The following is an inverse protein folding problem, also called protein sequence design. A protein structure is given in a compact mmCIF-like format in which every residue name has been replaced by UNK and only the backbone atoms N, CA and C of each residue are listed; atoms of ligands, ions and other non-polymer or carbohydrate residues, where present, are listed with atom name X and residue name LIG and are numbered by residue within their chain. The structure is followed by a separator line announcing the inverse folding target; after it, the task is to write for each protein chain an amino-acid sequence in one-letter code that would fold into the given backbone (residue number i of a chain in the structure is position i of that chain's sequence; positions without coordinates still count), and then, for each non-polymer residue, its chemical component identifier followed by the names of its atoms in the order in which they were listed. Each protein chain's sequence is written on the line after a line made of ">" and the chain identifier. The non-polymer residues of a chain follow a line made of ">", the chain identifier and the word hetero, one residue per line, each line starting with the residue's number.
data_IF_057098953485
#
_entry.id   IF_057098953485
#
_cell.length_a   1.000
_cell.length_b   1.000
_cell.length_c   1.000
_cell.angle_alpha   90.00
_cell.angle_beta   90.00
_cell.angle_gamma   90.00
#
_symmetry.space_group_name_H-M   'P 1'
#
loop_
_entity.id
_entity.type
_entity.pdbx_description
1 polymer ?
#
# COMPACT_ATOMS: atom_id res chain seq x y z
N UNK A 1 31.89 43.96 22.23
CA UNK A 1 30.70 43.09 22.50
C UNK A 1 29.29 43.28 21.71
N UNK A 2 28.85 43.06 20.72
CA UNK A 2 27.26 43.02 20.04
C UNK A 2 27.04 42.13 18.74
N UNK A 3 27.29 40.62 18.80
CA UNK A 3 26.64 40.17 17.63
C UNK A 3 25.52 39.79 17.66
N UNK A 4 24.97 40.90 16.48
CA UNK A 4 23.62 40.95 16.33
C UNK A 4 22.98 39.69 15.52
N UNK A 5 22.74 38.70 15.57
CA UNK A 5 21.68 37.98 14.87
C UNK A 5 21.35 37.94 13.37
N UNK A 6 21.96 37.23 12.62
CA UNK A 6 21.92 36.51 11.32
C UNK A 6 20.41 36.20 11.38
N UNK A 7 19.49 37.56 10.59
CA UNK A 7 17.94 36.75 10.23
C UNK A 7 17.81 35.65 9.84
N UNK A 8 17.34 34.11 10.53
CA UNK A 8 17.03 33.28 9.86
C UNK A 8 15.92 33.03 8.91
N UNK A 9 15.28 33.82 8.32
CA UNK A 9 14.30 34.06 7.43
C UNK A 9 14.38 33.30 5.87
N UNK A 10 15.38 32.48 6.21
CA UNK A 10 15.47 31.17 5.17
C UNK A 10 14.84 30.58 5.64
N UNK A 11 13.26 30.59 5.85
CA UNK A 11 12.44 29.63 5.51
C UNK A 11 12.56 28.71 4.78
N UNK A 12 13.39 27.85 5.12
CA UNK A 12 13.70 26.76 4.04
C UNK A 12 12.12 26.58 3.25
N UNK A 13 12.37 26.92 1.62
CA UNK A 13 11.75 26.45 0.84
C UNK A 13 11.76 24.67 1.02
N UNK A 14 11.19 23.96 1.86
CA UNK A 14 11.25 22.86 1.72
C UNK A 14 11.25 22.39 0.46
N UNK A 15 12.34 21.59 0.10
CA UNK A 15 12.31 21.00 -1.55
C UNK A 15 11.95 19.64 -0.64
N UNK A 16 10.33 19.41 -1.19
CA UNK A 16 9.64 18.18 -0.98
C UNK A 16 9.90 17.13 -2.05
N UNK A 17 11.03 16.88 -1.55
CA UNK A 17 11.88 15.82 -2.44
C UNK A 17 10.56 14.78 -2.22
N UNK A 18 10.07 14.84 -4.07
CA UNK A 18 8.78 13.77 -3.86
C UNK A 18 9.32 12.71 -3.97
N UNK A 19 8.94 12.60 -2.46
CA UNK A 19 9.79 10.71 -1.98
C UNK A 19 8.51 9.69 -2.77
N UNK A 20 8.94 8.78 -3.42
CA UNK A 20 8.20 8.12 -4.45
C UNK A 20 7.48 7.25 -3.28
N UNK A 21 5.83 7.50 -3.43
CA UNK A 21 4.73 6.57 -2.93
C UNK A 21 5.54 5.12 -2.53
N UNK A 22 5.46 4.47 -1.20
CA UNK A 22 5.76 3.01 -0.92
C UNK A 22 3.99 2.31 -1.13
N UNK A 23 3.83 1.39 -2.47
CA UNK A 23 2.68 0.72 -2.67
C UNK A 23 2.39 -0.71 -2.47
N UNK A 24 1.34 -1.30 -1.86
CA UNK A 24 1.57 -2.81 -1.63
C UNK A 24 0.42 -2.96 -2.29
N UNK A 25 0.53 -4.03 -3.02
CA UNK A 25 -0.84 -4.75 -3.66
C UNK A 25 -1.02 -6.46 -3.38
N UNK A 26 -1.86 -6.61 -2.46
CA UNK A 26 -1.67 -8.32 -1.88
C UNK A 26 -3.07 -8.48 -2.77
N UNK A 27 -2.63 -9.79 -3.69
CA UNK A 27 -3.73 -10.61 -4.83
C UNK A 27 -4.13 -11.52 -3.95
N UNK A 28 -5.68 -11.85 -3.73
CA UNK A 28 -6.41 -13.36 -3.48
C UNK A 28 -5.48 -14.81 -4.22
N UNK A 29 -5.14 -14.88 -5.59
CA UNK A 29 -4.68 -14.98 -6.41
C UNK A 29 -3.16 -15.49 -6.48
N UNK A 30 -2.33 -16.68 -6.23
CA UNK A 30 -1.17 -16.59 -6.49
C UNK A 30 -0.52 -16.61 -7.84
N UNK A 31 -1.18 -16.60 -8.65
CA UNK A 31 -0.49 -16.77 -10.12
C UNK A 31 -0.95 -15.52 -11.19
N UNK A 32 -2.26 -15.62 -11.25
CA UNK A 32 -2.88 -14.51 -12.49
C UNK A 32 -3.34 -13.23 -12.07
N UNK A 33 -3.79 -12.64 -10.84
CA UNK A 33 -3.52 -10.82 -10.72
C UNK A 33 -1.96 -10.55 -10.09
N UNK A 34 -1.16 -11.10 -9.63
CA UNK A 34 -0.09 -11.07 -9.18
C UNK A 34 1.04 -10.62 -10.57
N UNK A 35 0.82 -11.91 -11.40
CA UNK A 35 1.31 -11.36 -12.54
C UNK A 35 0.90 -10.16 -13.71
N UNK A 36 -0.34 -10.33 -14.09
CA UNK A 36 -0.67 -9.11 -14.60
C UNK A 36 -0.33 -7.62 -13.72
N UNK A 37 -0.33 -7.22 -12.31
CA UNK A 37 0.23 -6.66 -11.77
C UNK A 37 1.60 -6.14 -12.12
N UNK A 38 2.70 -7.17 -12.08
CA UNK A 38 4.23 -7.04 -12.34
C UNK A 38 4.07 -6.59 -13.80
N UNK A 39 3.56 -7.63 -14.98
CA UNK A 39 3.55 -7.22 -16.14
C UNK A 39 3.15 -5.55 -16.65
N UNK A 40 2.10 -5.27 -16.02
CA UNK A 40 1.45 -4.06 -15.82
C UNK A 40 2.66 -2.81 -15.51
N UNK A 41 3.39 -3.00 -14.52
CA UNK A 41 4.86 -2.94 -13.87
C UNK A 41 5.89 -2.07 -15.06
N UNK A 42 5.73 -3.38 -15.48
CA UNK A 42 6.94 -2.82 -16.67
C UNK A 42 7.08 -2.62 -17.94
N UNK A 43 5.59 -2.74 -18.34
CA UNK A 43 5.09 -2.19 -18.97
C UNK A 43 4.93 -0.63 -19.11
N UNK A 44 4.53 -0.10 -18.13
CA UNK A 44 4.14 1.22 -18.03
C UNK A 44 5.40 1.94 -17.39
N UNK A 45 6.72 1.07 -17.14
CA UNK A 45 7.63 1.42 -16.38
C UNK A 45 7.66 2.14 -15.43
N UNK A 46 6.69 1.64 -14.21
CA UNK A 46 6.34 2.22 -13.05
C UNK A 46 7.29 1.70 -11.94
N UNK A 47 8.50 1.22 -12.43
CA UNK A 47 9.46 1.14 -11.74
C UNK A 47 10.24 2.24 -10.58
N UNK A 48 9.83 3.34 -11.32
CA UNK A 48 10.15 5.01 -10.31
C UNK A 48 9.30 4.35 -9.02
N UNK A 49 7.92 4.12 -8.97
CA UNK A 49 7.38 3.83 -8.10
C UNK A 49 7.96 2.81 -7.04
N UNK A 50 7.68 2.40 -5.83
CA UNK A 50 8.04 1.57 -5.14
C UNK A 50 7.04 0.63 -5.02
N UNK A 51 6.35 -0.20 -5.89
CA UNK A 51 5.45 -0.84 -6.04
C UNK A 51 5.66 -2.41 -5.40
N UNK A 52 4.92 -3.13 -4.54
CA UNK A 52 5.17 -4.29 -4.25
C UNK A 52 3.97 -5.34 -4.20
N UNK A 53 4.22 -6.12 -5.36
CA UNK A 53 3.11 -7.03 -5.66
C UNK A 53 2.91 -8.39 -5.01
N UNK A 54 2.53 -8.62 -4.03
CA UNK A 54 2.33 -10.20 -3.66
C UNK A 54 0.54 -10.84 -4.03
N UNK A 55 1.05 -11.88 -3.00
CA UNK A 55 -0.08 -12.54 -3.12
C UNK A 55 -0.29 -13.09 -1.80
N UNK A 56 -1.66 -12.99 -0.86
CA UNK A 56 -2.11 -13.53 0.40
C UNK A 56 -1.67 -14.99 0.77
N UNK A 57 -1.69 -15.07 1.75
CA UNK A 57 -1.18 -16.09 2.54
C UNK A 57 -2.44 -17.06 2.51
N UNK A 58 -3.72 -16.94 1.85
CA UNK A 58 -4.73 -17.79 1.71
C UNK A 58 -5.65 -17.44 0.81
N UNK A 59 -6.63 -17.98 0.06
CA UNK A 59 -7.73 -17.71 -1.05
C UNK A 59 -9.01 -17.51 -0.06
N UNK A 60 -8.62 -17.15 0.67
CA UNK A 60 -9.98 -15.59 0.89
C UNK A 60 -9.91 -14.18 1.22
N UNK A 61 -11.10 -13.43 1.01
CA UNK A 61 -11.10 -11.82 1.54
C UNK A 61 -10.49 -11.38 2.70
N UNK A 62 -10.67 -12.01 3.72
CA UNK A 62 -10.17 -11.64 5.00
C UNK A 62 -8.77 -12.02 5.06
N UNK A 63 -8.00 -13.07 4.73
CA UNK A 63 -6.99 -13.75 4.38
C UNK A 63 -6.14 -12.38 3.79
N UNK A 64 -6.73 -11.71 3.03
CA UNK A 64 -5.84 -11.02 2.03
C UNK A 64 -5.91 -9.71 2.61
N UNK A 65 -6.79 -9.33 3.77
CA UNK A 65 -6.76 -7.95 4.16
C UNK A 65 -5.90 -8.36 5.59
N UNK A 66 -5.53 -9.18 6.56
CA UNK A 66 -4.63 -9.82 6.99
C UNK A 66 -3.02 -10.14 6.68
N UNK A 67 -3.10 -10.56 5.49
CA UNK A 67 -1.85 -10.23 5.31
C UNK A 67 -1.15 -9.06 4.27
N UNK A 68 -2.36 -8.32 4.25
CA UNK A 68 -1.78 -6.87 4.32
C UNK A 68 -1.51 -6.03 5.50
N UNK A 69 -2.18 -6.36 6.40
CA UNK A 69 -1.52 -5.70 8.03
C UNK A 69 -0.72 -5.87 8.40
N UNK A 70 -0.41 -7.53 7.97
CA UNK A 70 1.49 -7.72 8.56
C UNK A 70 1.88 -7.32 7.65
N UNK A 71 2.16 -7.55 6.64
CA UNK A 71 3.50 -6.74 5.83
C UNK A 71 3.73 -5.49 6.38
N UNK A 72 2.68 -4.76 6.44
CA UNK A 72 2.44 -2.89 6.63
C UNK A 72 3.29 -2.80 8.22
N UNK A 73 2.75 -4.17 9.43
CA UNK A 73 3.47 -4.00 10.16
C UNK A 73 5.06 -4.52 10.15
N UNK A 74 5.23 -5.54 9.33
CA UNK A 74 6.39 -6.01 9.46
C UNK A 74 7.28 -5.03 9.02
N UNK A 75 7.21 -4.25 7.89
CA UNK A 75 8.04 -2.97 7.07
C UNK A 75 8.35 -1.70 8.90
N UNK A 76 7.02 -1.44 9.12
CA UNK A 76 7.21 -0.47 10.34
C UNK A 76 7.94 -1.17 11.40
N UNK A 77 8.29 -2.82 12.15
CA UNK A 77 8.80 -3.14 13.26
C UNK A 77 10.86 -3.40 12.14
N UNK A 78 10.70 -3.80 10.94
CA UNK A 78 12.08 -3.34 10.19
C UNK A 78 12.36 -2.04 10.32
N UNK A 79 12.22 -1.20 10.62
CA UNK A 79 11.91 0.46 10.28
C UNK A 79 12.57 0.92 8.89
N UNK A 80 11.62 0.54 8.14
CA UNK A 80 11.26 0.54 7.20
C UNK A 80 10.51 1.66 6.38
N UNK A 81 10.32 2.49 5.43
CA UNK A 81 9.17 3.42 4.79
C UNK A 81 7.93 3.23 5.08
N UNK A 82 7.25 3.07 5.35
CA UNK A 82 5.68 2.23 5.65
C UNK A 82 5.07 2.13 3.88
N UNK A 83 4.13 1.62 3.85
CA UNK A 83 3.19 1.67 2.83
C UNK A 83 2.35 2.88 2.62
N UNK A 84 2.26 3.91 2.08
CA UNK A 84 1.55 4.61 1.85
C UNK A 84 -0.11 4.38 1.28
N UNK A 85 0.34 3.07 0.57
CA UNK A 85 -0.99 2.71 -0.02
C UNK A 85 -0.68 1.92 0.06
N UNK A 86 -2.43 1.09 0.56
CA UNK A 86 -2.39 -0.78 0.36
C UNK A 86 -3.43 -0.81 -0.44
N UNK A 87 -3.70 -1.99 -1.40
CA UNK A 87 -4.58 -2.41 -1.85
C UNK A 87 -4.83 -3.82 -1.83
N UNK A 88 -6.02 -4.18 -1.59
CA UNK A 88 -6.32 -5.01 -1.31
C UNK A 88 -7.07 -6.34 -2.71
N UNK A 89 -6.66 -7.09 -3.13
CA UNK A 89 -7.53 -7.35 -4.42
C UNK A 89 -8.01 -8.89 -4.31
N UNK A 90 -9.31 -8.75 -4.40
CA UNK A 90 -9.95 -9.99 -4.39
C UNK A 90 -11.54 -10.55 -5.29
N UNK A 91 -11.85 -11.05 -5.77
CA UNK A 91 -12.94 -11.03 -6.36
C UNK A 91 -14.06 -11.32 -5.25
N UNK A 92 -15.46 -10.70 -5.79
CA UNK A 92 -17.05 -11.55 -5.07
C UNK A 92 -17.11 -12.50 -5.65
N UNK A 93 -16.48 -13.35 -5.11
CA UNK A 93 -17.02 -15.11 -5.30
C UNK A 93 -18.25 -15.05 -3.92
N UNK A 94 -18.69 -16.18 -3.87
CA UNK A 94 -19.49 -17.23 -2.60
C UNK A 94 -18.72 -17.17 -1.25
N UNK A 95 -17.80 -16.27 -1.15
CA UNK A 95 -17.43 -16.33 -0.18
C UNK A 95 -17.83 -15.49 1.12
N UNK A 96 -18.18 -16.52 2.16
CA UNK A 96 -19.08 -15.59 3.43
C UNK A 96 -18.57 -14.82 4.33
N UNK A 97 -17.29 -14.40 4.02
CA UNK A 97 -15.96 -13.60 4.63
C UNK A 97 -15.68 -12.78 3.75
N UNK A 98 -16.54 -12.25 2.47
CA UNK A 98 -16.29 -10.90 1.91
C UNK A 98 -16.47 -9.54 2.26
N UNK A 99 -18.08 -9.24 2.93
CA UNK A 99 -18.62 -8.75 3.85
C UNK A 99 -17.79 -8.25 4.81
N UNK A 100 -16.69 -9.46 5.69
CA UNK A 100 -16.27 -8.79 6.94
C UNK A 100 -15.08 -8.07 6.35
N UNK A 101 -14.16 -8.83 5.52
CA UNK A 101 -13.20 -7.57 4.44
C UNK A 101 -13.75 -6.79 3.72
N UNK A 102 -14.67 -6.09 3.74
CA UNK A 102 -15.27 -4.78 3.22
C UNK A 102 -15.44 -4.13 4.28
N UNK A 103 -15.71 -4.36 5.56
CA UNK A 103 -15.95 -3.63 7.22
C UNK A 103 -14.63 -3.36 7.36
N UNK A 104 -13.67 -4.57 7.29
CA UNK A 104 -12.72 -4.60 7.83
C UNK A 104 -11.52 -3.12 7.02
N UNK A 105 -11.43 -3.11 5.62
CA UNK A 105 -10.82 -2.24 4.77
C UNK A 105 -11.92 -0.81 5.11
N UNK A 106 -12.73 -0.35 5.14
CA UNK A 106 -13.59 0.75 5.56
C UNK A 106 -13.03 1.26 6.60
N UNK A 107 -13.12 0.69 7.90
CA UNK A 107 -12.43 0.96 9.28
C UNK A 107 -10.91 1.30 9.09
N UNK A 108 -9.95 0.78 8.08
CA UNK A 108 -8.55 1.21 7.83
C UNK A 108 -8.35 2.24 6.69
N UNK A 109 -9.28 3.14 6.45
CA UNK A 109 -9.34 3.58 4.73
C UNK A 109 -8.39 4.75 5.40
N UNK A 110 -8.36 5.30 6.68
CA UNK A 110 -7.96 6.43 6.93
C UNK A 110 -6.49 5.89 7.00
N UNK A 111 -5.83 4.80 7.12
CA UNK A 111 -4.25 4.39 7.14
C UNK A 111 -3.95 3.70 5.88
N UNK A 112 -4.47 4.01 4.57
CA UNK A 112 -4.06 4.20 3.38
C UNK A 112 -4.90 2.34 3.06
N UNK A 113 -5.33 1.85 3.08
CA UNK A 113 -6.29 0.67 3.02
C UNK A 113 -6.70 0.94 1.90
N UNK A 114 -7.36 0.24 0.71
CA UNK A 114 -8.38 0.51 -0.56
C UNK A 114 -8.79 -1.43 -0.85
N UNK A 115 -9.75 -1.58 -1.51
CA UNK A 115 -9.90 -2.66 -1.83
C UNK A 115 -10.09 -2.14 -3.69
N UNK A 116 -9.55 -3.06 -3.98
CA UNK A 116 -9.59 -3.37 -5.94
C UNK A 116 -10.55 -4.95 -5.91
N UNK A 117 -11.85 -5.03 -6.35
CA UNK A 117 -12.88 -6.36 -6.22
C UNK A 117 -13.29 -6.26 -7.87
N UNK A 118 -13.33 -7.59 -8.25
CA UNK A 118 -14.25 -7.32 -9.57
C UNK A 118 -16.11 -7.07 -9.15
N UNK A 119 -16.48 -6.23 -10.25
CA UNK A 119 -18.03 -6.05 -10.05
C UNK A 119 -18.42 -6.80 -11.20
N UNK A 120 -19.76 -7.59 -10.87
CA UNK A 120 -20.47 -8.65 -11.66
C UNK A 120 -21.19 -7.34 -12.75
#
# INVERSE_FOLDING_TARGET
>A
MARRARDSRQQSERVVEERYEHVLIVCEGEKTEPNYFKELRKEYRLSVVNIHVISADGSDPVSVVRTARRRQQERRKQRKMPYDRIWCVFDRDEHANFHDACRQLDDLKKHGFRTARSWP
#
